data_IF_299413442066
#
_entry.id   IF_299413442066
#
_cell.length_a   1.000
_cell.length_b   1.000
_cell.length_c   1.000
_cell.angle_alpha   90.00
_cell.angle_beta   90.00
_cell.angle_gamma   90.00
#
_symmetry.space_group_name_H-M   'P 1'
#
loop_
_entity.id
_entity.type
_entity.pdbx_description
1 polymer ?
#
# COMPACT_ATOMS: atom_id res chain seq x y z
N UNK A 1 -39.74 19.90 -7.27
CA UNK A 1 -38.61 19.93 -6.62
C UNK A 1 -37.90 18.82 -5.77
N UNK A 2 -38.36 17.00 -5.82
CA UNK A 2 -38.28 16.48 -4.81
C UNK A 2 -37.45 14.94 -5.52
N UNK A 3 -37.57 14.74 -6.94
CA UNK A 3 -36.67 14.05 -7.31
C UNK A 3 -35.29 13.98 -7.64
N UNK A 4 -34.88 15.17 -7.92
CA UNK A 4 -33.40 15.70 -8.05
C UNK A 4 -32.64 15.55 -7.00
N UNK A 5 -32.85 16.55 -5.73
CA UNK A 5 -32.62 16.02 -4.04
C UNK A 5 -32.17 14.56 -3.30
N UNK A 6 -33.04 13.62 -4.03
CA UNK A 6 -33.66 12.46 -3.51
C UNK A 6 -32.23 11.42 -4.55
N UNK A 7 -32.33 11.74 -5.66
CA UNK A 7 -30.77 11.40 -6.75
C UNK A 7 -29.73 11.83 -6.13
N UNK A 8 -29.47 13.15 -6.11
CA UNK A 8 -27.94 13.58 -5.73
C UNK A 8 -27.65 12.79 -4.26
N UNK A 9 -28.22 12.80 -2.92
CA UNK A 9 -28.20 12.20 -1.75
C UNK A 9 -27.82 10.81 -1.80
N UNK A 10 -28.01 10.26 -3.12
CA UNK A 10 -28.48 8.43 -3.47
C UNK A 10 -26.98 8.02 -3.70
N UNK A 11 -26.65 9.49 -4.79
CA UNK A 11 -24.94 9.11 -5.84
C UNK A 11 -24.30 9.53 -5.01
N UNK A 12 -23.95 10.51 -3.52
CA UNK A 12 -23.45 10.54 -2.88
C UNK A 12 -22.52 9.49 -1.56
N UNK A 13 -24.23 8.90 -1.06
CA UNK A 13 -23.99 7.93 -0.10
C UNK A 13 -23.63 6.59 -1.04
N UNK A 14 -23.79 6.45 -2.26
CA UNK A 14 -23.22 5.48 -2.81
C UNK A 14 -21.36 5.62 -3.22
N UNK A 15 -21.12 6.64 -4.15
CA UNK A 15 -19.11 7.39 -3.68
C UNK A 15 -18.80 7.07 -2.65
N UNK A 16 -19.61 7.28 -1.74
CA UNK A 16 -18.68 7.41 -0.22
C UNK A 16 -18.17 5.98 0.27
N UNK A 17 -19.38 5.05 0.02
CA UNK A 17 -19.21 3.31 0.22
C UNK A 17 -18.21 2.99 -1.13
N UNK A 18 -18.69 3.28 -2.43
CA UNK A 18 -17.39 2.95 -2.94
C UNK A 18 -15.77 3.20 -2.48
N UNK A 19 -15.30 4.48 -1.90
CA UNK A 19 -14.45 4.43 -1.29
C UNK A 19 -13.69 4.10 -0.13
N UNK A 20 -14.66 3.51 0.63
CA UNK A 20 -14.74 2.52 2.36
C UNK A 20 -14.42 1.13 1.48
N UNK A 21 -14.97 0.67 0.44
CA UNK A 21 -15.05 -0.63 0.01
C UNK A 21 -13.48 -0.77 -0.73
N UNK A 22 -13.25 0.43 -1.31
CA UNK A 22 -11.79 0.86 -2.16
C UNK A 22 -10.73 0.62 -1.35
N UNK A 23 -10.56 1.31 0.30
CA UNK A 23 -9.52 1.20 1.05
C UNK A 23 -9.62 0.05 1.73
N UNK A 24 -11.01 -0.82 1.90
CA UNK A 24 -10.86 -1.98 2.50
C UNK A 24 -10.52 -2.97 1.53
N UNK A 25 -10.27 -3.08 0.00
CA UNK A 25 -10.13 -3.86 -0.91
C UNK A 25 -8.40 -3.62 -1.15
N UNK A 26 -7.71 -2.49 -0.67
CA UNK A 26 -6.78 -1.80 -0.75
C UNK A 26 -5.32 -2.54 0.13
N UNK A 27 -6.05 -2.25 1.85
CA UNK A 27 -6.21 -2.87 2.79
C UNK A 27 -5.85 -4.85 3.24
N UNK A 28 -6.53 -5.21 2.16
CA UNK A 28 -7.02 -6.75 1.54
C UNK A 28 -6.07 -7.42 1.03
N UNK A 29 -5.76 -6.56 0.00
CA UNK A 29 -4.29 -6.40 -0.69
C UNK A 29 -3.21 -6.82 -0.15
N UNK A 30 -2.82 -5.67 0.67
CA UNK A 30 -1.32 -5.41 1.70
C UNK A 30 -1.24 -6.80 2.70
N UNK A 31 -2.47 -7.48 2.95
CA UNK A 31 -2.25 -8.18 3.97
C UNK A 31 -1.67 -9.41 3.06
N UNK A 32 -2.34 -9.69 1.95
CA UNK A 32 -2.30 -10.85 1.43
C UNK A 32 -0.87 -10.89 1.04
N UNK A 33 -0.64 -9.76 0.42
CA UNK A 33 1.37 -9.64 -0.14
C UNK A 33 2.05 -9.53 0.59
N UNK A 34 2.16 -9.11 2.08
CA UNK A 34 3.19 -9.33 3.00
C UNK A 34 3.06 -10.63 3.74
N UNK A 35 2.18 -11.76 3.13
CA UNK A 35 2.66 -12.75 3.44
C UNK A 35 2.99 -13.54 2.62
N UNK A 36 3.11 -13.20 1.67
CA UNK A 36 3.94 -13.82 0.80
C UNK A 36 5.06 -13.89 0.29
N UNK A 37 5.10 -12.27 0.64
CA UNK A 37 6.54 -11.30 0.58
C UNK A 37 7.40 -12.33 1.88
N UNK A 38 7.12 -12.52 3.12
CA UNK A 38 7.26 -12.81 3.96
C UNK A 38 7.39 -14.42 4.34
N UNK A 39 6.54 -14.77 3.24
CA UNK A 39 6.83 -16.65 2.67
C UNK A 39 8.00 -17.00 1.81
N UNK A 40 8.07 -15.76 0.79
CA UNK A 40 9.69 -15.91 0.07
C UNK A 40 10.95 -14.98 0.42
N UNK A 41 10.72 -14.55 1.31
CA UNK A 41 12.14 -14.28 2.40
C UNK A 41 12.71 -14.85 3.23
N UNK A 42 11.31 -15.70 3.72
CA UNK A 42 11.76 -16.62 4.67
C UNK A 42 12.77 -18.36 4.01
N UNK A 43 12.31 -18.56 2.64
CA UNK A 43 13.20 -19.29 1.65
C UNK A 43 14.52 -18.72 1.35
N UNK A 44 14.31 -17.54 0.61
CA UNK A 44 15.58 -16.96 0.56
C UNK A 44 16.66 -16.60 1.53
N UNK A 45 15.96 -16.79 3.11
CA UNK A 45 17.03 -17.13 4.24
C UNK A 45 17.59 -18.31 4.84
N UNK A 46 16.44 -18.96 4.44
CA UNK A 46 16.62 -20.73 4.37
C UNK A 46 18.03 -21.18 3.76
N UNK A 47 17.63 -21.14 2.11
CA UNK A 47 18.74 -21.40 1.52
C UNK A 47 20.10 -20.31 1.92
N UNK A 48 20.35 -19.73 2.59
CA UNK A 48 21.20 -18.29 2.64
C UNK A 48 21.63 -17.57 1.62
N UNK A 49 21.11 -17.59 0.20
CA UNK A 49 21.09 -16.45 -0.56
C UNK A 49 20.27 -15.23 -0.17
N UNK A 50 19.40 -14.89 0.81
CA UNK A 50 19.27 -13.47 1.29
C UNK A 50 20.45 -12.79 1.95
N UNK A 51 21.37 -13.66 2.59
CA UNK A 51 22.58 -13.00 3.20
C UNK A 51 23.72 -12.22 2.32
N UNK A 52 23.68 -12.64 1.01
CA UNK A 52 24.41 -12.52 0.42
C UNK A 52 24.15 -11.00 -0.24
N UNK A 53 22.48 -10.93 -0.67
CA UNK A 53 22.04 -9.46 -0.85
C UNK A 53 22.19 -8.18 0.19
N UNK A 54 22.70 -6.88 -1.12
CA UNK A 54 23.38 -5.88 0.25
C UNK A 54 22.48 -5.58 1.16
N UNK A 55 23.12 -5.37 2.62
CA UNK A 55 22.56 -4.98 3.84
C UNK A 55 21.53 -3.52 3.40
N UNK A 56 21.53 -2.59 2.55
CA UNK A 56 20.87 -1.38 2.08
C UNK A 56 19.77 -2.24 1.99
N UNK A 57 19.90 -2.87 0.80
CA UNK A 57 18.36 -3.67 0.50
C UNK A 57 17.61 -4.26 0.81
N UNK A 58 18.59 -5.33 1.38
CA UNK A 58 17.67 -5.77 2.94
C UNK A 58 16.91 -4.93 4.28
N UNK A 59 17.45 -4.01 4.48
CA UNK A 59 16.66 -2.92 5.45
C UNK A 59 15.68 -2.38 4.94
N UNK A 60 15.40 -2.13 3.47
CA UNK A 60 14.59 -1.01 2.54
C UNK A 60 13.16 -2.19 2.46
N UNK A 61 13.55 -3.58 2.20
CA UNK A 61 12.73 -4.11 2.10
C UNK A 61 11.44 -4.51 3.40
N UNK A 62 13.23 -4.28 4.97
CA UNK A 62 12.40 -4.81 6.08
C UNK A 62 11.58 -3.09 6.07
N UNK A 63 12.11 -2.41 6.56
CA UNK A 63 11.15 -1.16 6.46
C UNK A 63 10.06 -0.54 5.37
N UNK A 64 10.24 -1.29 4.35
CA UNK A 64 8.58 -1.33 3.40
C UNK A 64 7.65 -2.50 3.82
N UNK A 65 8.07 -3.25 4.61
CA UNK A 65 7.48 -4.42 5.28
C UNK A 65 6.55 -3.68 6.29
N UNK A 66 7.19 -2.99 7.18
CA UNK A 66 6.73 -2.16 8.50
C UNK A 66 5.70 -1.23 7.71
N UNK A 67 5.83 -0.43 7.05
CA UNK A 67 5.52 0.54 6.85
C UNK A 67 3.88 -0.22 6.15
N UNK A 68 3.77 -0.89 5.45
CA UNK A 68 2.87 -1.78 5.05
C UNK A 68 1.86 -2.34 6.55
N UNK A 69 2.64 -2.82 7.03
CA UNK A 69 2.08 -3.58 7.91
C UNK A 69 1.41 -2.49 9.15
N UNK A 70 1.65 -1.17 9.49
CA UNK A 70 1.21 0.00 10.03
C UNK A 70 -0.06 0.91 9.40
N UNK A 71 0.32 0.91 8.09
CA UNK A 71 -0.57 1.47 7.02
C UNK A 71 -2.24 0.67 7.03
N UNK A 72 -1.80 -1.27 6.75
CA UNK A 72 -2.95 -1.85 7.41
C UNK A 72 -3.94 -1.48 8.46
N UNK A 73 -3.19 -1.13 10.10
CA UNK A 73 -3.90 -0.78 11.07
C UNK A 73 -5.23 0.74 10.96
N UNK A 74 -3.86 1.47 10.18
CA UNK A 74 -4.53 3.03 10.15
C UNK A 74 -6.20 2.86 8.85
N UNK A 75 -5.76 2.51 7.89
CA UNK A 75 -6.66 1.73 7.02
C UNK A 75 -8.05 1.20 7.64
N UNK A 76 -7.63 -0.03 8.30
CA UNK A 76 -8.90 -0.78 8.85
C UNK A 76 -9.46 -0.01 10.11
N UNK A 77 -8.74 0.84 11.01
CA UNK A 77 -9.17 2.15 11.46
C UNK A 77 -10.38 3.24 10.76
N UNK A 78 -9.73 3.82 9.65
CA UNK A 78 -10.71 4.87 8.91
C UNK A 78 -12.00 3.98 8.30
N UNK A 79 -11.82 2.86 7.19
CA UNK A 79 -12.97 1.81 6.93
C UNK A 79 -14.16 1.91 7.84
N UNK A 80 -13.27 1.50 8.94
CA UNK A 80 -14.68 1.26 10.10
C UNK A 80 -15.17 2.57 10.83
N UNK A 81 -14.07 3.74 11.08
CA UNK A 81 -14.77 5.02 11.71
C UNK A 81 -15.51 5.87 10.20
N UNK A 82 -15.21 6.19 8.96
CA UNK A 82 -16.00 6.29 8.20
C UNK A 82 -17.31 5.65 8.16
N UNK A 83 -17.62 4.60 8.56
CA UNK A 83 -19.12 4.02 8.53
C UNK A 83 -19.96 4.82 9.41
N UNK A 84 -19.34 4.89 10.72
CA UNK A 84 -20.27 5.91 11.54
C UNK A 84 -20.31 7.54 11.37
N UNK A 85 -18.85 7.51 10.84
CA UNK A 85 -18.60 9.12 10.74
C UNK A 85 -17.60 9.57 10.01
N UNK A 86 -17.58 10.16 9.24
CA UNK A 86 -16.28 11.08 8.03
C UNK A 86 -15.82 12.45 9.07
N UNK A 87 -14.64 11.95 8.79
CA UNK A 87 -13.82 13.35 9.06
C UNK A 87 -12.33 13.70 8.50
N UNK A 88 -12.12 15.07 8.85
CA UNK A 88 -11.05 15.51 7.62
C UNK A 88 -9.39 14.41 8.09
N UNK A 89 -9.62 13.79 9.41
CA UNK A 89 -8.31 13.50 9.82
C UNK A 89 -8.75 12.52 9.01
N UNK A 90 -9.74 11.50 8.69
CA UNK A 90 -9.31 10.18 7.51
C UNK A 90 -8.04 10.30 6.63
N UNK A 91 -9.10 11.81 5.73
CA UNK A 91 -8.19 12.02 4.64
C UNK A 91 -6.86 12.61 4.55
N UNK A 92 -6.71 13.55 6.00
CA UNK A 92 -5.03 13.71 6.21
C UNK A 92 -3.68 12.67 6.19
N UNK A 93 -4.64 11.52 6.75
CA UNK A 93 -3.90 9.92 7.22
C UNK A 93 -3.84 9.20 5.76
N UNK A 94 -5.05 9.39 4.87
CA UNK A 94 -4.54 8.75 3.52
C UNK A 94 -3.47 8.90 2.57
N UNK A 95 -3.55 11.03 2.56
CA UNK A 95 -2.95 11.35 2.36
C UNK A 95 -1.23 10.90 2.79
N UNK A 96 -1.04 11.32 4.47
CA UNK A 96 0.44 10.30 4.47
C UNK A 96 1.06 9.39 4.27
N UNK A 97 -0.09 8.38 3.84
CA UNK A 97 0.20 7.25 3.72
C UNK A 97 0.68 6.93 2.47
N UNK A 98 0.12 7.71 1.43
CA UNK A 98 0.22 7.65 -0.62
C UNK A 98 1.90 8.68 -0.55
N UNK A 99 1.90 9.72 0.47
CA UNK A 99 3.16 10.74 0.47
C UNK A 99 4.24 9.49 1.17
N UNK A 100 4.21 8.97 1.79
CA UNK A 100 4.96 7.76 2.28
C UNK A 100 5.53 7.26 1.67
N UNK A 101 3.92 6.50 1.03
CA UNK A 101 4.18 5.44 -0.14
C UNK A 101 5.17 5.35 -1.49
N UNK A 102 5.19 6.79 -2.02
CA UNK A 102 5.34 7.15 -2.73
C UNK A 102 7.55 7.44 -2.34
N UNK A 103 7.62 8.26 -1.91
CA UNK A 103 9.04 8.39 -1.19
C UNK A 103 9.93 6.83 -0.79
N UNK A 104 9.23 6.35 -0.39
CA UNK A 104 9.74 4.92 -0.31
C UNK A 104 10.05 3.91 -1.72
N UNK A 105 8.98 3.69 -2.22
CA UNK A 105 8.91 3.32 -3.51
C UNK A 105 10.34 4.12 -4.33
N UNK A 106 10.28 5.14 -4.77
CA UNK A 106 11.14 5.94 -5.04
C UNK A 106 12.95 5.20 -4.32
N UNK A 107 13.10 5.15 -2.95
CA UNK A 107 14.52 4.64 -2.31
C UNK A 107 14.21 2.92 -2.78
N UNK A 108 13.15 2.45 -2.68
CA UNK A 108 13.39 1.05 -2.98
C UNK A 108 13.85 0.78 -4.28
N UNK A 109 13.07 1.48 -5.19
CA UNK A 109 13.68 1.19 -7.01
C UNK A 109 15.32 1.84 -6.76
N UNK A 110 15.23 2.74 -5.96
CA UNK A 110 16.89 3.17 -6.71
C UNK A 110 18.17 1.62 -6.04
N UNK A 111 17.81 1.59 -5.36
CA UNK A 111 18.34 0.22 -4.40
C UNK A 111 18.57 -1.12 -4.88
N UNK A 112 17.17 -1.20 -6.00
CA UNK A 112 17.22 -2.09 -6.30
C UNK A 112 17.94 -2.22 -7.67
N UNK A 113 18.34 -1.08 -8.07
CA UNK A 113 19.07 -1.21 -9.40
C UNK A 113 20.25 -0.66 -9.12
N UNK A 114 20.66 -0.38 -7.90
CA UNK A 114 22.12 -0.25 -7.69
C UNK A 114 22.94 -1.52 -6.54
N UNK A 115 22.07 -1.59 -6.08
CA UNK A 115 22.63 -2.63 -4.67
C UNK A 115 22.18 -4.14 -4.65
N UNK A 116 21.14 -4.46 -5.41
CA UNK A 116 20.53 -5.78 -5.37
C UNK A 116 20.97 -6.95 -5.81
N UNK A 117 22.61 -7.22 -6.12
CA UNK A 117 23.20 -7.88 -6.66
C UNK A 117 24.19 -8.54 -6.04
N UNK A 118 24.11 -10.14 -6.00
CA UNK A 118 24.84 -11.08 -6.61
C UNK A 118 25.34 -11.67 -7.91
N UNK A 119 26.07 -11.90 -8.42
CA UNK A 119 26.50 -12.18 -9.96
C UNK A 119 25.83 -12.92 -10.42
N UNK A 120 25.18 -13.44 -9.94
CA UNK A 120 24.07 -14.71 -10.35
C UNK A 120 22.47 -14.50 -11.12
N UNK A 121 22.46 -13.56 -12.30
CA UNK A 121 20.90 -13.09 -12.19
C UNK A 121 20.21 -13.96 -13.03
N UNK A 122 20.83 -15.51 -13.43
CA UNK A 122 20.25 -16.74 -14.33
C UNK A 122 19.93 -17.03 -12.83
N UNK A 123 19.72 -17.35 -11.41
CA UNK A 123 19.30 -17.97 -10.72
C UNK A 123 18.11 -18.49 -10.17
N UNK A 124 17.27 -19.44 -9.92
CA UNK A 124 15.68 -19.02 -9.47
C UNK A 124 15.88 -18.40 -8.45
N UNK A 125 16.78 -18.36 -7.12
CA UNK A 125 16.58 -17.20 -6.34
C UNK A 125 16.67 -16.02 -6.56
N UNK A 126 17.16 -15.35 -6.99
CA UNK A 126 17.31 -13.91 -7.94
C UNK A 126 15.58 -14.11 -8.51
N UNK A 127 15.10 -14.95 -8.92
CA UNK A 127 13.48 -14.54 -9.70
C UNK A 127 12.85 -14.62 -8.62
N UNK A 128 13.08 -15.40 -7.40
CA UNK A 128 12.52 -15.14 -6.16
C UNK A 128 12.70 -13.45 -5.53
N UNK A 129 13.34 -13.34 -5.52
CA UNK A 129 14.18 -11.46 -4.77
C UNK A 129 13.47 -10.71 -5.77
N UNK A 130 13.73 -10.53 -6.91
CA UNK A 130 12.92 -9.69 -7.56
C UNK A 130 11.35 -9.98 -7.94
N UNK A 131 10.78 -10.73 -7.35
CA UNK A 131 9.11 -10.99 -7.06
C UNK A 131 8.70 -10.30 -5.99
N UNK A 132 9.56 -10.54 -4.75
CA UNK A 132 9.36 -9.62 -3.67
C UNK A 132 10.01 -8.03 -4.05
N UNK A 133 10.73 -7.36 -4.65
CA UNK A 133 10.49 -6.14 -5.32
C UNK A 133 9.40 -5.88 -5.95
N UNK A 134 9.10 -6.54 -6.77
CA UNK A 134 7.88 -6.55 -7.74
C UNK A 134 6.53 -6.47 -6.48
N UNK A 135 6.60 -7.11 -6.26
CA UNK A 135 5.06 -7.31 -4.92
C UNK A 135 5.10 -5.87 -4.20
N UNK A 136 6.45 -5.32 -3.10
CA UNK A 136 6.95 -4.58 -2.64
C UNK A 136 6.42 -3.33 -3.91
N UNK A 137 6.92 -3.60 -5.08
CA UNK A 137 6.60 -1.83 -5.57
C UNK A 137 4.80 -2.00 -6.20
N UNK A 138 5.01 -3.06 -6.48
CA UNK A 138 2.95 -2.81 -6.95
C UNK A 138 2.36 -2.70 -5.27
N UNK A 139 2.15 -2.80 -4.36
CA UNK A 139 1.68 -2.51 -3.45
C UNK A 139 1.27 -0.61 -3.35
N UNK A 140 2.94 0.22 -3.20
CA UNK A 140 2.89 0.81 -3.28
C UNK A 140 2.38 1.98 -4.41
N UNK A 141 2.27 1.16 -5.17
CA UNK A 141 1.14 1.97 -6.48
C UNK A 141 -0.41 1.55 -6.05
N UNK A 142 -0.83 0.75 -4.99
CA UNK A 142 -2.18 0.93 -4.84
C UNK A 142 -2.13 1.74 -3.77
N UNK A 143 -1.23 2.08 -2.64
CA UNK A 143 -1.25 3.17 -2.16
C UNK A 143 -1.20 4.62 -2.84
N UNK A 144 -0.55 5.00 -3.57
CA UNK A 144 -0.71 5.98 -4.31
C UNK A 144 -2.12 6.45 -4.71
N UNK A 145 -2.89 5.29 -5.23
CA UNK A 145 -4.45 5.28 -5.21
C UNK A 145 -5.15 6.46 -3.86
N UNK A 146 -4.36 6.54 -2.74
CA UNK A 146 -5.35 6.76 -1.34
C UNK A 146 -4.99 8.48 -1.64
N UNK A 147 -4.26 9.20 -1.96
CA UNK A 147 -4.04 10.48 -2.50
C UNK A 147 -5.72 10.61 -2.94
N UNK A 148 -6.16 10.26 -4.17
CA UNK A 148 -6.97 10.18 -5.05
C UNK A 148 -8.40 10.08 -4.31
N UNK A 149 -8.56 9.26 -3.33
CA UNK A 149 -9.32 8.52 -2.78
C UNK A 149 -9.78 10.02 -1.94
N UNK A 150 -8.93 10.49 -0.80
CA UNK A 150 -8.53 11.40 0.15
C UNK A 150 -9.35 12.72 -0.74
N UNK A 151 -8.64 13.29 -1.61
CA UNK A 151 -9.28 14.55 -2.48
C UNK A 151 -10.15 14.57 -2.76
N UNK A 152 -11.53 13.12 -3.68
CA UNK A 152 -12.43 13.51 -3.89
C UNK A 152 -13.59 12.79 -2.78
N UNK A 153 -13.13 12.62 -1.80
CA UNK A 153 -13.94 12.08 -0.51
C UNK A 153 -13.90 13.49 0.71
N UNK A 154 -13.19 14.47 0.31
CA UNK A 154 -13.13 15.52 1.00
C UNK A 154 -13.84 16.73 0.36
N UNK A 155 -14.29 16.51 -0.60
CA UNK A 155 -15.47 17.42 -1.28
C UNK A 155 -16.76 16.95 -0.37
N UNK A 156 -16.89 16.33 0.15
CA UNK A 156 -18.25 15.54 0.77
C UNK A 156 -17.97 16.07 2.22
N UNK A 157 -17.42 16.78 2.84
CA UNK A 157 -17.11 17.43 3.63
C UNK A 157 -17.62 19.35 3.21
N UNK A 158 -17.44 19.62 2.36
CA UNK A 158 -17.44 21.14 2.11
C UNK A 158 -19.02 21.46 1.95
N UNK A 159 -19.66 20.53 1.78
CA UNK A 159 -21.29 20.68 1.11
C UNK A 159 -22.37 20.63 2.39
#
# INVERSE_FOLDING_TARGET
MSAEYKELNQLEVQSLCDYIESIASIEQDLKTTIDDINTKLRELIKCGYYNRVSITFRTRVYETILFYQESICDLSAISKDMQERVTPLHFETLKTIAKTANNLNTSLRFNWKTDSYPDDFSEQRFLVLAQVYKDCATMFTSLENLESIAEKAEDYLTE
#
